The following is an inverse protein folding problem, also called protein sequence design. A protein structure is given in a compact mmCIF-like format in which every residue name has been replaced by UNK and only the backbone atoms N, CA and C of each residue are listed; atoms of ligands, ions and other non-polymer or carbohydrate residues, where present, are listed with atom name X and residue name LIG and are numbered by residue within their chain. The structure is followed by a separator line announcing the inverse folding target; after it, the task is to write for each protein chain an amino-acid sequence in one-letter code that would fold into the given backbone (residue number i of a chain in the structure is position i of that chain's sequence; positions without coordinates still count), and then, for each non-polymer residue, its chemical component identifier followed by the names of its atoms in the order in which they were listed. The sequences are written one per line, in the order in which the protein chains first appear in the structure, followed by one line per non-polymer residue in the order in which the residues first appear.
data_IF_128393745572
#
_entry.id   IF_128393745572
#
_cell.length_a   1.000
_cell.length_b   1.000
_cell.length_c   1.000
_cell.angle_alpha   90.00
_cell.angle_beta   90.00
_cell.angle_gamma   90.00
#
_symmetry.space_group_name_H-M   'P 1'
#
loop_
_entity.id
_entity.type
_entity.pdbx_description
1 polymer ?
#
# COMPACT_ATOMS: atom_id res chain seq x y z
N UNK A 1 -12.60 13.23 10.28
CA UNK A 1 -12.76 11.99 10.13
C UNK A 1 -11.64 11.12 11.12
N UNK A 2 -12.93 10.46 11.78
CA UNK A 2 -12.69 9.56 12.81
C UNK A 2 -11.58 8.32 12.84
N UNK A 3 -11.45 7.89 11.58
CA UNK A 3 -10.45 6.50 11.31
C UNK A 3 -9.42 6.92 10.22
N UNK A 4 -9.36 7.90 9.72
CA UNK A 4 -8.20 8.67 8.66
C UNK A 4 -7.11 8.95 9.72
N UNK A 5 -6.20 8.03 9.31
CA UNK A 5 -4.88 8.53 10.01
C UNK A 5 -3.87 8.65 9.37
N UNK A 6 -3.83 9.31 8.16
CA UNK A 6 -2.87 10.21 7.16
C UNK A 6 -4.38 10.51 6.59
N UNK A 7 -4.11 12.27 5.61
CA UNK A 7 -4.64 12.66 4.33
C UNK A 7 -3.63 13.35 3.76
N UNK A 8 -3.39 13.48 2.73
CA UNK A 8 -2.35 14.17 1.78
C UNK A 8 -3.22 14.29 0.70
N UNK A 9 -3.07 16.08 0.34
CA UNK A 9 -4.27 16.26 -0.60
C UNK A 9 -3.60 17.16 -1.59
N UNK A 10 -1.46 16.76 -1.82
CA UNK A 10 -1.17 17.48 -2.62
C UNK A 10 0.45 16.90 -2.79
N UNK A 11 0.39 16.01 -2.40
CA UNK A 11 1.40 15.22 -2.25
C UNK A 11 2.19 14.68 -3.96
N UNK A 12 3.68 15.19 -3.68
CA UNK A 12 4.34 15.17 -4.81
C UNK A 12 4.88 13.28 -5.24
N UNK A 13 5.20 13.20 -6.38
CA UNK A 13 5.61 11.75 -6.99
C UNK A 13 6.63 11.11 -5.76
N UNK A 14 7.62 12.05 -5.29
CA UNK A 14 8.79 11.27 -4.15
C UNK A 14 7.69 10.83 -2.96
N UNK A 15 6.84 11.76 -2.85
CA UNK A 15 5.73 11.36 -1.16
C UNK A 15 5.44 10.27 -1.69
N UNK A 16 4.33 10.13 -2.83
CA UNK A 16 3.79 8.41 -3.11
C UNK A 16 4.59 7.45 -3.14
N UNK A 17 5.66 7.87 -3.68
CA UNK A 17 6.85 6.64 -3.83
C UNK A 17 6.96 5.98 -2.50
N UNK A 18 7.78 7.20 -2.15
CA UNK A 18 7.69 6.99 -0.43
C UNK A 18 6.95 6.53 0.26
N UNK A 19 5.82 6.83 0.27
CA UNK A 19 4.56 6.14 1.27
C UNK A 19 3.87 4.95 0.46
N UNK A 20 4.45 4.26 -0.70
CA UNK A 20 4.33 2.80 -1.30
C UNK A 20 5.16 1.96 -0.73
N UNK A 21 6.80 2.57 -0.34
CA UNK A 21 7.46 2.04 0.34
C UNK A 21 7.64 1.15 1.48
N UNK A 22 6.68 2.58 2.39
CA UNK A 22 6.34 2.18 3.57
C UNK A 22 5.24 1.39 3.84
N UNK A 23 4.17 0.70 2.75
CA UNK A 23 3.11 0.34 3.21
C UNK A 23 3.81 -0.88 2.73
N UNK A 24 4.66 -1.15 2.37
CA UNK A 24 5.66 -2.51 2.15
C UNK A 24 6.17 -2.91 3.14
N UNK A 25 6.84 -2.26 3.91
CA UNK A 25 7.62 -2.02 5.13
C UNK A 25 6.57 -2.65 6.56
N UNK A 26 5.74 -1.90 6.20
CA UNK A 26 4.24 -2.22 7.45
C UNK A 26 3.66 -4.00 7.09
N UNK A 27 3.58 -4.22 5.61
CA UNK A 27 3.42 -5.97 5.73
C UNK A 27 4.55 -6.28 6.31
N UNK A 28 5.90 -6.30 5.97
CA UNK A 28 6.98 -6.98 6.38
C UNK A 28 6.35 -7.14 7.60
N UNK A 29 6.44 -5.78 8.70
CA UNK A 29 6.53 -5.93 10.40
C UNK A 29 5.25 -6.71 10.04
N UNK A 30 3.98 -6.69 10.20
CA UNK A 30 2.56 -7.62 10.13
C UNK A 30 3.30 -8.95 9.82
N UNK A 31 4.06 -9.30 8.72
CA UNK A 31 4.88 -10.69 8.59
C UNK A 31 5.23 -10.98 9.81
N UNK A 32 6.51 -10.94 10.11
CA UNK A 32 7.23 -10.72 11.58
C UNK A 32 6.40 -11.30 12.55
N UNK A 33 5.76 -10.49 12.81
CA UNK A 33 4.85 -10.86 13.97
C UNK A 33 3.88 -11.52 14.01
N UNK A 34 3.20 -11.90 12.66
CA UNK A 34 2.25 -12.88 12.56
C UNK A 34 2.87 -14.14 12.66
N UNK A 35 4.63 -15.01 12.14
CA UNK A 35 5.71 -15.83 12.58
C UNK A 35 5.70 -15.75 14.14
N UNK A 36 5.81 -14.77 14.56
CA UNK A 36 6.05 -15.02 16.10
C UNK A 36 4.91 -15.60 16.88
N UNK A 37 3.46 -15.27 16.48
CA UNK A 37 2.30 -16.24 16.80
C UNK A 37 1.93 -17.80 15.98
N UNK A 38 2.98 -17.82 15.35
CA UNK A 38 2.43 -18.98 14.25
C UNK A 38 1.21 -18.85 13.77
N UNK A 39 0.96 -17.57 13.31
CA UNK A 39 -0.44 -17.56 11.99
C UNK A 39 -0.12 -17.22 10.77
N UNK A 40 -0.84 -17.32 9.84
CA UNK A 40 -0.85 -17.01 7.76
C UNK A 40 -0.92 -15.64 7.76
N UNK A 41 -2.08 -14.89 8.69
CA UNK A 41 -2.67 -13.69 8.22
C UNK A 41 -3.25 -12.86 9.53
N UNK A 42 -3.91 -12.02 8.56
CA UNK A 42 -4.35 -11.20 9.68
C UNK A 42 -5.47 -11.23 10.74
N UNK A 43 -6.43 -12.52 10.00
CA UNK A 43 -7.83 -12.88 10.66
C UNK A 43 -7.43 -13.83 11.68
N UNK A 44 -6.55 -14.66 11.49
CA UNK A 44 -5.62 -15.20 12.25
C UNK A 44 -5.00 -14.88 13.54
N UNK A 45 -4.44 -13.76 13.29
CA UNK A 45 -3.33 -12.89 14.08
C UNK A 45 -4.34 -12.01 14.93
N UNK A 46 -5.46 -11.80 14.47
CA UNK A 46 -6.80 -10.94 15.55
C UNK A 46 -7.18 -11.76 16.41
N UNK A 47 -7.46 -12.78 16.73
CA UNK A 47 -7.16 -14.08 17.70
C UNK A 47 -6.58 -13.77 18.63
N UNK A 48 -5.13 -12.89 19.14
CA UNK A 48 -4.13 -12.70 19.47
C UNK A 48 -3.93 -11.15 20.03
N UNK A 49 -4.28 -10.18 18.99
CA UNK A 49 -4.24 -8.99 19.29
C UNK A 49 -4.75 -7.83 18.39
N UNK A 50 -4.52 -6.67 19.02
CA UNK A 50 -5.53 -5.61 17.63
C UNK A 50 -4.65 -5.66 16.48
N UNK A 51 -5.21 -5.26 15.22
CA UNK A 51 -4.77 -5.05 14.49
C UNK A 51 -5.77 -4.34 13.13
N UNK A 52 -5.50 -3.08 12.90
CA UNK A 52 -6.67 -2.65 12.27
C UNK A 52 -6.00 -3.02 10.08
N UNK A 53 -7.17 -2.23 9.78
CA UNK A 53 -7.06 -2.74 8.10
C UNK A 53 -6.45 -1.55 7.86
N UNK A 54 -5.83 -1.16 6.97
CA UNK A 54 -5.23 -0.12 5.97
C UNK A 54 -6.07 0.32 4.96
N UNK A 55 -7.16 0.75 4.42
CA UNK A 55 -7.84 0.91 3.02
C UNK A 55 -6.80 2.35 3.10
N UNK A 56 -6.27 2.16 1.50
CA UNK A 56 -5.12 3.12 0.89
C UNK A 56 -6.17 4.11 -0.07
N UNK A 57 -6.29 4.91 -0.25
CA UNK A 57 -6.98 5.98 -1.53
C UNK A 57 -5.89 5.94 -1.77
N UNK A 58 -5.73 5.89 -2.87
CA UNK A 58 -4.71 6.84 -4.00
C UNK A 58 -5.67 7.21 -5.12
N UNK A 59 -6.03 8.53 -5.36
CA UNK A 59 -6.51 8.92 -6.50
C UNK A 59 -5.56 9.49 -7.53
N UNK A 60 -5.64 9.68 -8.71
CA UNK A 60 -4.67 9.97 -9.59
C UNK A 60 -3.37 8.88 -9.62
N UNK A 61 -3.55 7.82 -9.76
CA UNK A 61 -2.60 6.61 -8.96
C UNK A 61 -1.55 6.95 -10.49
N UNK A 62 -2.19 7.08 -11.84
CA UNK A 62 -0.96 6.93 -12.84
C UNK A 62 0.21 8.22 -12.16
N UNK A 63 -0.35 9.19 -11.77
CA UNK A 63 0.92 10.49 -11.28
C UNK A 63 2.09 9.70 -11.33
N UNK A 64 2.00 8.85 -10.09
CA UNK A 64 3.10 7.70 -9.23
C UNK A 64 4.30 7.58 -10.85
N UNK A 65 3.70 7.28 -12.06
CA UNK A 65 4.39 7.18 -13.05
C UNK A 65 4.89 8.29 -13.83
N UNK A 66 4.50 9.82 -13.33
CA UNK A 66 5.25 10.42 -14.05
C UNK A 66 6.67 11.04 -14.08
N UNK A 67 7.26 10.38 -13.28
CA UNK A 67 8.62 10.33 -13.47
C UNK A 67 9.25 9.88 -14.34
N UNK A 68 10.14 10.39 -15.17
CA UNK A 68 10.42 10.33 -16.28
C UNK A 68 11.99 9.60 -16.47
N UNK A 69 12.44 8.95 -14.91
CA UNK A 69 13.52 7.94 -14.30
C UNK A 69 12.55 6.62 -14.84
N UNK A 70 13.36 5.71 -15.35
CA UNK A 70 12.90 4.29 -15.25
C UNK A 70 13.46 3.66 -14.39
N UNK A 71 14.04 3.76 -13.30
CA UNK A 71 14.12 3.36 -11.77
C UNK A 71 13.14 3.68 -11.45
N UNK A 72 12.06 5.13 -10.96
CA UNK A 72 11.62 5.31 -10.60
C UNK A 72 10.13 5.05 -10.68
N UNK A 73 9.99 4.51 -11.96
CA UNK A 73 8.71 3.75 -12.74
C UNK A 73 8.72 2.10 -12.10
N UNK A 74 10.00 1.67 -12.49
CA UNK A 74 9.99 0.40 -11.96
C UNK A 74 9.88 0.08 -10.53
N UNK A 75 10.05 1.31 -9.63
CA UNK A 75 9.93 1.28 -7.84
C UNK A 75 8.50 1.27 -7.91
N UNK A 76 7.90 2.42 -8.56
CA UNK A 76 6.64 2.07 -7.69
C UNK A 76 5.67 0.94 -8.61
N UNK A 77 6.30 -0.01 -9.43
CA UNK A 77 5.63 -0.99 -9.98
C UNK A 77 6.05 -2.12 -9.09
N UNK A 78 7.08 -2.86 -9.06
CA UNK A 78 7.65 -3.46 -8.19
C UNK A 78 6.48 -3.59 -6.31
N UNK A 79 6.89 -1.94 -5.95
CA UNK A 79 5.58 -1.63 -4.90
C UNK A 79 4.83 -2.26 -4.85
N UNK A 80 3.70 -1.78 -5.84
CA UNK A 80 2.36 -2.03 -5.85
C UNK A 80 1.88 -3.28 -6.29
N UNK A 81 2.66 -3.98 -7.19
CA UNK A 81 2.86 -5.54 -7.30
C UNK A 81 2.87 -6.36 -5.91
N UNK A 82 3.69 -6.00 -5.03
CA UNK A 82 3.44 -6.38 -3.65
C UNK A 82 2.47 -6.47 -3.56
N UNK A 83 2.07 -4.80 -2.77
CA UNK A 83 0.94 -4.53 -2.65
C UNK A 83 -0.69 -5.55 -2.66
N UNK A 84 -0.62 -5.27 -4.82
CA UNK A 84 -1.92 -5.80 -5.08
C UNK A 84 -1.83 -7.79 -4.21
N UNK A 85 -0.49 -8.34 -4.68
CA UNK A 85 -0.42 -9.88 -4.92
C UNK A 85 -0.82 -9.97 -3.20
N UNK A 86 0.13 -9.33 -2.34
CA UNK A 86 0.45 -9.49 -0.64
C UNK A 86 -0.44 -9.31 -0.24
N UNK A 87 -0.93 -7.77 0.01
CA UNK A 87 -1.58 -7.02 0.96
C UNK A 87 -2.51 -7.58 1.69
N UNK A 88 -3.48 -8.12 1.35
CA UNK A 88 -4.68 -8.63 1.64
C UNK A 88 -4.62 -9.63 2.92
N UNK A 89 -3.47 -10.51 3.08
CA UNK A 89 -3.27 -11.15 4.23
C UNK A 89 -2.85 -10.80 5.12
N UNK A 90 -1.94 -9.35 5.00
CA UNK A 90 -1.49 -8.14 5.76
C UNK A 90 -2.07 -7.46 6.15
N UNK A 91 -3.77 -7.45 5.85
CA UNK A 91 -4.53 -6.50 6.06
C UNK A 91 -4.23 -5.16 5.46
N UNK A 92 -3.42 -4.55 4.30
CA UNK A 92 -3.62 -3.52 3.23
C UNK A 92 -4.27 -3.75 1.87
N UNK A 93 -5.15 -2.98 1.55
CA UNK A 93 -5.90 -2.60 0.83
C UNK A 93 -6.15 -1.43 0.14
N UNK A 94 -5.96 -1.49 -1.55
CA UNK A 94 -5.66 -0.14 -2.06
C UNK A 94 -7.31 -0.04 -3.10
N UNK A 95 -7.35 1.08 -2.87
CA UNK A 95 -8.49 1.73 -3.77
C UNK A 95 -7.72 2.80 -5.01
N UNK A 96 -7.51 2.33 -6.23
CA UNK A 96 -6.44 2.90 -7.21
C UNK A 96 -7.63 4.04 -7.56
N UNK A 97 -7.86 5.09 -8.04
CA UNK A 97 -8.34 5.72 -8.91
C UNK A 97 -7.66 6.86 -10.06
N UNK A 98 -8.30 6.79 -11.02
CA UNK A 98 -7.82 7.53 -12.52
C UNK A 98 -8.71 8.03 -12.69
N UNK A 99 -8.50 9.27 -13.97
CA UNK A 99 -9.55 10.19 -14.43
C UNK A 99 -9.06 9.34 -15.89
N UNK A 100 -8.00 8.71 -16.01
CA UNK A 100 -7.42 8.16 -17.72
C UNK A 100 -7.82 7.29 -18.07
N UNK A 101 -8.60 7.12 -19.01
CA UNK A 101 -9.05 6.39 -20.07
C UNK A 101 -7.92 6.01 -21.00
N UNK A 102 -7.12 5.33 -20.90
CA UNK A 102 -5.98 5.13 -21.42
C UNK A 102 -6.49 3.76 -22.30
N UNK A 103 -7.77 3.75 -23.26
CA UNK A 103 -7.76 2.88 -24.28
C UNK A 103 -7.52 3.20 -25.85
N UNK A 104 -6.48 3.13 -25.66
CA UNK A 104 -6.40 3.25 -27.60
C UNK A 104 -5.64 1.78 -27.87
#
# INVERSE_FOLDING_TARGET
LEHARLVSVASSVGYGMSFLSWLCKEMQKRAELFKQFNVKDLSDYRKHGEMPRLIVVIDEFQVLFSDNSSKGKESVEQSLNTLLKKGRSYGVHLILATQTMRGT
#
